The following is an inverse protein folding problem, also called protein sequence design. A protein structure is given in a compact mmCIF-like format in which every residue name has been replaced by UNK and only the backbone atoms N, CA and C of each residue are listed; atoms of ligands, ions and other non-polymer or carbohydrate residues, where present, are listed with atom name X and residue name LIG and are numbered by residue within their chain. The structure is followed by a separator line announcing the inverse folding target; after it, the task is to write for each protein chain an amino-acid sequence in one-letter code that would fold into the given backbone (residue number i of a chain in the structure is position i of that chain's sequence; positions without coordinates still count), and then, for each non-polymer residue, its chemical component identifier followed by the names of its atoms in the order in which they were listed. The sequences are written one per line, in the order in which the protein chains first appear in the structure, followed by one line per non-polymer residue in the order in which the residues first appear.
data_IF_182446897241
#
_entry.id   IF_182446897241
#
_cell.length_a   1.000
_cell.length_b   1.000
_cell.length_c   1.000
_cell.angle_alpha   90.00
_cell.angle_beta   90.00
_cell.angle_gamma   90.00
#
_symmetry.space_group_name_H-M   'P 1'
#
loop_
_entity.id
_entity.type
_entity.pdbx_description
1 polymer ?
#
# COMPACT_ATOMS: atom_id res chain seq x y z
N UNK A 1 -18.62 5.24 9.15
CA UNK A 1 -17.39 4.71 10.32
C UNK A 1 -17.39 3.67 9.56
N UNK A 2 -16.59 2.99 8.90
CA UNK A 2 -15.94 1.73 8.02
C UNK A 2 -15.49 0.66 9.56
N UNK A 3 -16.25 -0.55 9.41
CA UNK A 3 -15.88 -1.23 10.28
C UNK A 3 -14.69 -2.02 9.94
N UNK A 4 -13.68 -2.06 10.83
CA UNK A 4 -12.53 -2.46 10.78
C UNK A 4 -12.41 -3.88 10.59
N UNK A 5 -12.10 -4.40 9.10
CA UNK A 5 -12.47 -5.72 8.80
C UNK A 5 -11.22 -6.49 8.91
N UNK A 6 -11.45 -7.10 9.82
CA UNK A 6 -9.66 -7.86 10.51
C UNK A 6 -9.27 -8.71 9.59
N UNK A 7 -8.16 -7.85 8.62
CA UNK A 7 -7.54 -8.44 7.75
C UNK A 7 -5.95 -8.45 8.48
N UNK A 8 -5.59 -7.96 9.76
CA UNK A 8 -4.57 -8.43 10.35
C UNK A 8 -4.89 -8.55 11.90
N UNK A 9 -4.07 -9.64 12.10
CA UNK A 9 -4.98 -10.02 13.45
C UNK A 9 -3.66 -8.72 14.16
N UNK A 10 -4.32 -8.58 15.86
CA UNK A 10 -2.95 -7.73 16.64
C UNK A 10 -1.75 -8.78 16.97
N UNK A 11 -1.97 -9.70 17.15
CA UNK A 11 -1.26 -11.09 17.21
C UNK A 11 0.40 -11.22 16.27
N UNK A 12 -0.04 -10.47 15.40
CA UNK A 12 0.94 -10.55 14.50
C UNK A 12 1.45 -9.06 14.53
N UNK A 13 1.07 -8.39 14.74
CA UNK A 13 1.48 -6.78 14.97
C UNK A 13 2.62 -6.58 15.50
N UNK A 14 3.53 -6.29 15.00
CA UNK A 14 5.18 -6.28 15.86
C UNK A 14 5.60 -4.73 16.06
N UNK A 15 6.58 -4.35 16.58
CA UNK A 15 7.62 -3.14 16.44
C UNK A 15 8.55 -3.61 15.09
N UNK A 16 8.54 -2.35 14.28
CA UNK A 16 9.39 -2.20 12.71
C UNK A 16 9.73 -0.93 12.75
N UNK A 17 10.86 -0.64 12.05
CA UNK A 17 11.56 -0.06 11.65
C UNK A 17 10.84 0.85 10.22
N UNK A 18 10.03 2.05 10.19
CA UNK A 18 9.63 2.77 8.78
C UNK A 18 10.67 3.58 8.31
N UNK A 19 11.18 3.52 7.05
CA UNK A 19 12.18 4.74 7.04
C UNK A 19 11.80 5.93 5.99
N UNK A 20 11.67 7.50 6.81
CA UNK A 20 10.97 8.05 6.28
C UNK A 20 12.08 8.98 4.96
N UNK A 21 11.38 9.74 4.80
CA UNK A 21 11.96 10.72 3.78
C UNK A 21 13.02 11.59 3.87
N UNK A 22 13.29 11.71 5.04
CA UNK A 22 14.31 12.41 5.52
C UNK A 22 15.85 11.52 5.49
N UNK A 23 15.68 10.41 5.75
CA UNK A 23 16.95 9.21 5.89
C UNK A 23 16.39 8.43 6.86
N UNK A 24 15.66 8.70 8.35
CA UNK A 24 15.51 8.53 9.81
C UNK A 24 14.77 7.43 9.24
N UNK A 25 14.77 6.37 10.62
CA UNK A 25 13.80 5.48 10.68
C UNK A 25 12.95 5.88 11.86
N UNK A 26 11.69 5.81 12.21
CA UNK A 26 10.82 5.94 13.04
C UNK A 26 10.04 4.26 13.17
N UNK A 27 10.05 4.04 14.98
CA UNK A 27 9.24 2.69 15.16
C UNK A 27 8.00 2.92 14.72
N UNK A 28 7.52 1.93 14.38
CA UNK A 28 5.91 1.77 14.04
C UNK A 28 5.05 0.81 14.55
N UNK A 29 4.29 -0.09 14.50
CA UNK A 29 3.62 -1.22 14.72
C UNK A 29 2.93 -1.58 13.60
N UNK A 30 4.05 -2.29 12.74
CA UNK A 30 3.91 -3.02 11.43
C UNK A 30 2.80 -4.13 11.59
N UNK A 31 1.73 -3.71 11.02
CA UNK A 31 1.04 -5.53 10.77
C UNK A 31 1.64 -6.31 9.96
N UNK A 32 1.42 -7.74 9.90
CA UNK A 32 1.54 -8.59 9.04
C UNK A 32 0.02 -9.43 8.37
N UNK A 33 0.58 -9.96 7.74
CA UNK A 33 -0.97 -10.63 6.78
C UNK A 33 0.14 -11.80 5.60
N UNK A 34 0.06 -12.83 5.38
CA UNK A 34 0.50 -14.22 4.17
C UNK A 34 -0.94 -13.80 3.53
N UNK A 35 -1.36 -14.00 2.68
CA UNK A 35 -2.54 -14.10 1.69
C UNK A 35 -2.06 -14.35 0.27
N UNK A 36 -3.21 -14.36 -0.87
CA UNK A 36 -3.36 -14.12 -1.63
C UNK A 36 -3.70 -12.58 -2.32
N UNK A 37 -2.70 -11.46 -3.26
CA UNK A 37 -3.04 -10.47 -3.22
C UNK A 37 -3.04 -10.07 -4.50
N UNK A 38 -3.63 -8.89 -5.39
CA UNK A 38 -3.48 -8.37 -6.50
C UNK A 38 -2.48 -7.59 -6.49
N UNK A 39 -1.44 -7.88 -7.42
CA UNK A 39 -0.47 -7.33 -7.23
C UNK A 39 0.06 -6.97 -9.03
N UNK A 40 0.86 -6.12 -8.74
CA UNK A 40 1.93 -5.43 -10.29
C UNK A 40 3.05 -5.14 -10.22
N UNK A 41 4.18 -5.46 -11.06
CA UNK A 41 5.51 -5.21 -10.86
C UNK A 41 4.99 -3.52 -12.21
N UNK A 42 5.34 -2.02 -11.69
CA UNK A 42 5.25 -0.83 -13.12
C UNK A 42 6.25 -0.37 -13.14
N UNK A 43 7.18 -1.45 -14.35
CA UNK A 43 7.79 -0.85 -15.03
C UNK A 43 8.31 0.77 -15.06
N UNK A 44 7.77 1.37 -15.67
CA UNK A 44 7.54 2.87 -15.81
C UNK A 44 7.85 3.28 -14.45
N UNK A 45 7.25 3.42 -13.22
CA UNK A 45 7.36 3.93 -12.49
C UNK A 45 8.46 3.57 -11.39
N UNK A 46 8.79 2.00 -11.27
CA UNK A 46 9.64 1.45 -11.03
C UNK A 46 9.29 0.76 -9.03
N UNK A 47 8.35 0.20 -9.28
CA UNK A 47 7.47 0.18 -7.93
C UNK A 47 6.53 -1.21 -8.66
N UNK A 48 6.38 -1.31 -6.81
CA UNK A 48 5.36 -2.24 -6.64
C UNK A 48 3.78 -1.80 -6.34
N UNK A 49 2.90 -2.19 -7.25
CA UNK A 49 1.32 -2.25 -7.26
C UNK A 49 0.72 -3.47 -6.16
N UNK A 50 -0.28 -2.75 -5.06
CA UNK A 50 -0.61 -3.71 -4.49
C UNK A 50 -2.41 -3.56 -4.23
N UNK A 51 -3.26 -3.81 -4.23
CA UNK A 51 -4.57 -3.12 -4.56
C UNK A 51 -5.13 -4.60 -3.22
N UNK A 52 -6.00 -3.55 -1.91
CA UNK A 52 -6.25 -3.92 -1.33
C UNK A 52 -7.95 -3.69 -0.92
N UNK A 53 -9.08 -4.75 -1.34
CA UNK A 53 -9.95 -4.16 -1.06
C UNK A 53 -10.45 -3.82 0.76
N UNK A 54 -11.10 -2.73 0.57
CA UNK A 54 -11.91 -2.48 1.59
C UNK A 54 -13.06 -3.18 2.33
N UNK A 55 -13.47 -4.20 2.38
CA UNK A 55 -14.55 -4.78 3.43
C UNK A 55 -15.45 -4.37 3.73
N UNK A 56 -17.15 -3.45 3.45
CA UNK A 56 -17.51 -3.03 4.40
C UNK A 56 -18.61 -3.91 4.61
N UNK A 57 -19.03 -4.42 6.07
CA UNK A 57 -20.32 -5.52 6.55
C UNK A 57 -21.38 -5.55 6.23
N UNK A 58 -21.37 -4.61 5.12
CA UNK A 58 -23.39 -4.39 4.45
C UNK A 58 -22.83 -3.83 3.02
N UNK A 59 -22.04 -3.99 2.17
CA UNK A 59 -22.41 -4.14 1.27
C UNK A 59 -21.28 -4.45 0.14
N UNK A 60 -21.19 -4.76 -1.26
CA UNK A 60 -19.73 -5.61 -1.32
C UNK A 60 -19.63 -4.26 -2.41
N UNK A 61 -18.60 -4.29 -1.63
CA UNK A 61 -16.91 -4.54 -2.75
C UNK A 61 -16.71 -2.99 -3.44
N UNK A 62 -17.32 -1.58 -3.08
CA UNK A 62 -16.95 -0.54 -4.32
C UNK A 62 -15.54 0.21 -3.89
N UNK A 63 -14.62 0.07 -2.80
CA UNK A 63 -13.69 0.75 -2.47
C UNK A 63 -12.28 -0.22 -2.36
N UNK A 64 -11.07 0.00 -2.73
CA UNK A 64 -9.97 -0.08 -2.48
C UNK A 64 -9.08 0.48 -2.27
N UNK A 65 -7.96 0.26 -1.38
CA UNK A 65 -6.52 1.14 -1.61
C UNK A 65 -5.72 0.51 -2.78
N UNK A 66 -5.10 1.10 -3.13
CA UNK A 66 -4.04 1.06 -4.08
C UNK A 66 -2.55 1.59 -3.42
N UNK A 67 -1.86 0.14 -3.06
CA UNK A 67 -0.46 0.96 -2.80
C UNK A 67 0.82 0.81 -3.62
N UNK A 68 1.62 1.79 -4.16
CA UNK A 68 2.33 1.58 -4.88
C UNK A 68 3.99 1.69 -3.84
N UNK A 69 4.52 0.84 -3.67
CA UNK A 69 5.81 0.39 -3.07
C UNK A 69 6.84 0.65 -3.61
N UNK A 70 7.54 1.78 -3.43
CA UNK A 70 9.17 1.88 -4.31
C UNK A 70 10.34 0.69 -3.58
N UNK A 71 11.19 0.16 -4.65
CA UNK A 71 12.02 -0.25 -4.70
C UNK A 71 12.93 0.89 -3.73
N UNK A 72 13.29 1.72 -4.38
CA UNK A 72 14.08 2.27 -3.66
C UNK A 72 13.64 3.38 -2.17
N UNK A 73 14.45 3.53 -1.16
CA UNK A 73 13.72 4.80 0.03
C UNK A 73 13.88 5.99 -0.52
N UNK A 74 14.77 6.86 -1.45
CA UNK A 74 14.91 7.67 -1.82
C UNK A 74 14.00 8.18 -3.04
N UNK A 75 13.14 6.96 -3.80
CA UNK A 75 12.65 7.50 -4.58
C UNK A 75 11.56 8.19 -4.62
N UNK A 76 10.91 8.52 -3.48
CA UNK A 76 9.60 8.91 -3.88
C UNK A 76 9.12 10.29 -4.51
N UNK A 77 10.24 11.19 -4.36
CA UNK A 77 10.36 12.67 -5.38
C UNK A 77 10.09 12.33 -6.82
N UNK A 78 10.67 11.19 -7.18
CA UNK A 78 11.01 11.13 -8.78
C UNK A 78 9.47 9.86 -8.94
N UNK A 79 9.13 8.87 -7.83
CA UNK A 79 7.86 8.90 -8.16
C UNK A 79 6.79 9.84 -8.70
N UNK A 80 6.20 10.76 -7.58
CA UNK A 80 5.64 11.87 -7.87
C UNK A 80 5.86 12.59 -9.03
N UNK A 81 6.98 13.19 -9.28
CA UNK A 81 7.24 13.83 -10.34
C UNK A 81 6.43 12.71 -12.30
N UNK A 82 6.43 11.70 -11.93
CA UNK A 82 6.41 10.80 -12.93
C UNK A 82 4.50 10.61 -13.07
N UNK A 83 4.38 10.41 -11.31
CA UNK A 83 2.48 10.58 -11.46
C UNK A 83 1.71 11.41 -11.73
N UNK A 84 2.63 12.84 -12.07
CA UNK A 84 1.83 13.96 -12.27
C UNK A 84 2.16 14.29 -12.92
N UNK A 85 2.96 13.90 -14.27
CA UNK A 85 2.44 13.43 -15.68
C UNK A 85 1.13 13.17 -16.63
N UNK A 86 0.71 13.89 -17.60
CA UNK A 86 -0.79 13.57 -17.75
C UNK A 86 -0.81 11.99 -18.11
N UNK A 87 -1.86 11.57 -17.82
CA UNK A 87 -1.89 9.76 -17.71
C UNK A 87 -1.67 8.94 -16.95
N UNK A 88 -0.79 9.60 -16.34
CA UNK A 88 0.47 8.50 -15.53
C UNK A 88 0.08 8.11 -14.26
N UNK A 89 -1.16 9.03 -13.38
CA UNK A 89 -1.62 8.35 -12.32
C UNK A 89 -3.15 7.65 -13.10
N UNK A 90 -3.42 7.79 -13.99
CA UNK A 90 -4.86 6.87 -14.65
C UNK A 90 -4.07 5.37 -14.95
N UNK A 91 -3.32 5.57 -15.55
CA UNK A 91 -2.50 4.42 -15.90
C UNK A 91 -2.00 3.43 -15.13
N UNK A 92 -1.68 3.92 -13.95
CA UNK A 92 -0.94 3.05 -12.80
C UNK A 92 -2.80 2.89 -11.92
N UNK A 93 -3.88 3.42 -11.92
CA UNK A 93 -4.60 2.91 -11.45
C UNK A 93 -5.45 1.87 -12.42
N UNK A 94 -5.24 2.23 -13.42
CA UNK A 94 -6.06 1.05 -14.60
C UNK A 94 -5.10 -0.27 -14.87
N UNK A 95 -3.93 -0.44 -14.04
CA UNK A 95 -2.79 -1.43 -14.27
C UNK A 95 -4.04 -2.94 -14.20
N UNK A 96 -3.39 -3.82 -15.09
CA UNK A 96 -3.54 -4.96 -14.70
C UNK A 96 -3.09 -6.05 -13.81
N UNK A 97 -3.67 -6.08 -12.98
CA UNK A 97 -2.90 -7.03 -11.31
C UNK A 97 -3.27 -8.36 -11.26
N UNK A 98 -2.40 -9.42 -10.79
CA UNK A 98 -2.43 -10.54 -10.95
C UNK A 98 -2.31 -11.14 -9.68
N UNK A 99 -3.44 -12.31 -8.99
CA UNK A 99 -3.65 -12.98 -8.16
C UNK A 99 -2.21 -13.58 -7.06
N UNK A 100 -1.31 -13.25 -7.01
CA UNK A 100 -0.27 -13.86 -6.39
C UNK A 100 -0.01 -14.21 -4.45
N UNK A 101 0.20 -15.02 -4.05
CA UNK A 101 0.40 -15.09 -2.68
C UNK A 101 1.82 -14.46 -2.75
N UNK A 102 1.45 -13.30 -1.30
CA UNK A 102 2.00 -12.32 -0.85
C UNK A 102 2.90 -12.25 0.85
N UNK A 103 3.87 -11.72 1.24
CA UNK A 103 3.75 -11.34 2.60
C UNK A 103 3.86 -9.71 2.50
N UNK A 104 2.50 -9.69 3.59
CA UNK A 104 2.62 -7.81 3.36
C UNK A 104 2.69 -7.57 4.67
N UNK A 105 3.29 -6.24 4.86
CA UNK A 105 3.93 -6.01 5.85
C UNK A 105 3.61 -3.78 6.22
N UNK A 106 2.72 -3.95 6.15
CA UNK A 106 2.32 -2.80 6.16
C UNK A 106 1.94 -1.91 7.57
N UNK A 107 2.58 -0.80 7.48
CA UNK A 107 2.60 0.38 9.16
C UNK A 107 1.21 0.34 9.39
N UNK A 108 0.67 0.33 10.60
CA UNK A 108 -0.53 0.88 11.05
C UNK A 108 -0.49 2.40 11.08
N UNK A 109 -1.25 3.29 10.64
CA UNK A 109 -1.50 4.33 10.22
C UNK A 109 -2.47 5.19 10.38
N UNK A 110 -2.79 5.97 11.08
CA UNK A 110 -4.34 7.04 10.81
C UNK A 110 -3.85 8.17 9.80
N UNK A 111 -4.56 8.54 8.95
CA UNK A 111 -4.33 9.96 8.04
C UNK A 111 -5.23 11.11 9.17
N UNK A 112 -5.00 12.05 9.67
CA UNK A 112 -5.53 12.84 10.35
C UNK A 112 -5.42 14.03 9.57
N UNK A 113 -6.33 14.72 8.69
CA UNK A 113 -6.11 16.26 8.12
C UNK A 113 -4.93 17.33 9.34
N UNK A 114 -4.44 17.51 8.86
CA UNK A 114 -3.68 18.86 9.60
C UNK A 114 -4.70 20.54 9.43
#
# INVERSE_FOLDING_TARGET
MGSRVHHFTKEQTQDSDFYCLSGESVKVQMMYRKSRFYLAYLAELDCMAIKLPFRRSDSPGEWSMLILLLHETAGLSKLLSKLRAPGQLASAMGCKLHKEKAHLYPPKFKVADV
#
